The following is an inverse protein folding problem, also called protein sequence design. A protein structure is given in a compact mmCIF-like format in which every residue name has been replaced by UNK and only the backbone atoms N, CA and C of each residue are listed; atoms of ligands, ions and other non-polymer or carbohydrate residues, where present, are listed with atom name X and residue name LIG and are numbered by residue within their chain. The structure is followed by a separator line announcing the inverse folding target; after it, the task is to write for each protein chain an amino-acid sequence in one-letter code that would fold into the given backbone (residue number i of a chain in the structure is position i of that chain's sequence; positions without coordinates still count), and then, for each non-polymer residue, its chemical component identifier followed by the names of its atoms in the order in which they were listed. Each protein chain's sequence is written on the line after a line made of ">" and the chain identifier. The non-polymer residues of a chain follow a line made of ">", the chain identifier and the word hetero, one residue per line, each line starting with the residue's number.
data_IF_564145761710
#
_entry.id   IF_564145761710
#
_cell.length_a   1.000
_cell.length_b   1.000
_cell.length_c   1.000
_cell.angle_alpha   90.00
_cell.angle_beta   90.00
_cell.angle_gamma   90.00
#
_symmetry.space_group_name_H-M   'P 1'
#
loop_
_entity.id
_entity.type
_entity.pdbx_description
1 polymer ?
#
# COMPACT_ATOMS: atom_id res chain seq x y z
N UNK A 1 10.65 -6.25 -11.37
CA UNK A 1 9.72 -5.13 -11.09
C UNK A 1 10.70 -4.43 -12.85
N UNK A 2 10.28 -3.26 -13.22
CA UNK A 2 10.28 -2.80 -14.70
C UNK A 2 11.65 -1.81 -14.42
N UNK A 3 12.07 -1.69 -12.88
CA UNK A 3 13.41 -1.07 -13.00
C UNK A 3 14.46 -1.63 -12.34
N UNK A 4 14.68 -3.07 -11.73
CA UNK A 4 15.18 -3.79 -11.74
C UNK A 4 14.55 -5.25 -11.56
N UNK A 5 14.99 -5.58 -13.54
CA UNK A 5 14.63 -7.10 -13.84
C UNK A 5 15.61 -8.01 -13.32
N UNK A 6 16.74 -8.21 -12.92
CA UNK A 6 17.85 -8.72 -12.82
C UNK A 6 17.97 -9.35 -11.40
N UNK A 7 17.08 -8.40 -9.99
CA UNK A 7 17.25 -8.56 -8.92
C UNK A 7 15.98 -9.60 -8.82
N UNK A 8 16.37 -10.79 -8.02
CA UNK A 8 15.70 -11.86 -7.90
C UNK A 8 14.88 -11.89 -6.41
N UNK A 9 13.17 -12.08 -6.83
CA UNK A 9 12.66 -11.72 -5.38
C UNK A 9 12.79 -12.84 -4.12
N UNK A 10 12.23 -13.16 -3.30
CA UNK A 10 12.54 -13.75 -2.16
C UNK A 10 11.85 -14.94 -2.63
N UNK A 11 10.56 -15.08 -3.27
CA UNK A 11 10.24 -16.30 -3.84
C UNK A 11 10.07 -17.08 -4.88
N UNK A 12 11.38 -16.18 -5.68
CA UNK A 12 12.52 -16.90 -6.89
C UNK A 12 14.13 -17.46 -6.34
N UNK A 13 14.17 -17.15 -4.66
CA UNK A 13 14.89 -17.50 -4.01
C UNK A 13 14.79 -18.77 -3.20
N UNK A 14 13.75 -18.97 -2.85
CA UNK A 14 12.37 -20.41 -2.38
C UNK A 14 12.77 -19.62 -1.03
N UNK A 15 12.06 -18.73 -0.69
CA UNK A 15 11.63 -17.88 0.45
C UNK A 15 10.05 -17.40 0.10
N UNK A 16 8.92 -18.04 0.61
CA UNK A 16 7.69 -17.87 0.95
C UNK A 16 7.46 -16.45 1.35
N UNK A 17 7.36 -15.42 0.74
CA UNK A 17 7.60 -14.20 1.52
C UNK A 17 7.15 -13.26 0.17
N UNK A 18 6.44 -12.61 0.32
CA UNK A 18 5.73 -11.21 -0.26
C UNK A 18 5.94 -10.04 1.10
N UNK A 19 6.47 -9.11 0.35
CA UNK A 19 6.61 -7.79 1.54
C UNK A 19 6.18 -6.31 0.42
N UNK A 20 4.95 -5.81 1.32
CA UNK A 20 4.32 -4.72 0.86
C UNK A 20 4.26 -3.66 1.55
N UNK A 21 5.02 -2.66 1.03
CA UNK A 21 4.86 -0.89 1.50
C UNK A 21 3.86 -0.67 1.36
N UNK A 22 2.18 -0.26 2.30
CA UNK A 22 1.52 0.48 2.07
C UNK A 22 1.66 2.29 1.79
N UNK A 23 1.60 2.68 1.03
CA UNK A 23 0.94 4.10 1.40
C UNK A 23 -0.08 4.98 1.11
N UNK A 24 -0.84 5.21 2.31
CA UNK A 24 -2.20 5.90 2.04
C UNK A 24 -2.63 7.31 2.84
N UNK A 25 -3.58 7.61 2.67
CA UNK A 25 -4.33 9.12 3.29
C UNK A 25 -5.31 8.09 4.24
N UNK A 26 -5.76 8.63 5.26
CA UNK A 26 -6.96 8.29 6.29
C UNK A 26 -7.34 9.40 6.97
N UNK A 27 -9.12 9.81 6.52
CA UNK A 27 -9.51 10.65 7.26
C UNK A 27 -9.89 10.23 8.78
N UNK A 28 -10.55 11.40 8.90
CA UNK A 28 -11.15 11.18 10.87
C UNK A 28 -12.30 9.91 11.22
N UNK A 29 -12.45 9.45 11.86
CA UNK A 29 -13.97 8.43 11.93
C UNK A 29 -15.01 8.76 11.52
N UNK A 30 -14.95 10.37 11.86
CA UNK A 30 -16.54 10.35 11.81
C UNK A 30 -16.70 11.70 10.44
N UNK A 31 -15.68 11.59 9.56
CA UNK A 31 -15.62 11.95 8.39
C UNK A 31 -17.07 11.80 7.50
N UNK A 32 -17.81 12.34 6.87
CA UNK A 32 -19.18 12.37 6.25
C UNK A 32 -19.30 11.54 4.87
N UNK A 33 -19.57 10.65 4.14
CA UNK A 33 -20.00 10.02 3.28
C UNK A 33 -19.30 10.67 1.88
N UNK A 34 -19.65 12.11 1.82
CA UNK A 34 -19.43 12.93 0.57
C UNK A 34 -18.42 13.85 0.47
N UNK A 35 -17.80 13.68 2.07
CA UNK A 35 -16.33 14.03 1.63
C UNK A 35 -15.26 12.62 1.56
N UNK A 36 -15.58 11.39 2.24
CA UNK A 36 -14.66 10.15 1.63
C UNK A 36 -14.55 10.37 0.48
N UNK A 37 -15.92 10.59 -0.32
CA UNK A 37 -15.92 10.26 -1.59
C UNK A 37 -15.42 11.73 -2.47
N UNK A 38 -15.46 12.64 -2.27
CA UNK A 38 -15.16 13.78 -2.83
C UNK A 38 -13.48 13.36 -3.01
N UNK A 39 -12.94 13.25 -1.35
CA UNK A 39 -11.39 13.19 -1.38
C UNK A 39 -10.85 11.59 -2.33
N UNK A 40 -11.53 10.71 -2.21
CA UNK A 40 -10.99 9.30 -2.91
C UNK A 40 -11.08 9.43 -4.67
N UNK A 41 -12.29 9.98 -4.81
CA UNK A 41 -12.20 10.96 -6.82
C UNK A 41 -11.27 12.05 -7.05
N UNK A 42 -10.71 12.56 -6.52
CA UNK A 42 -9.37 13.72 -6.09
C UNK A 42 -8.51 13.15 -6.36
N UNK A 43 -7.90 11.74 -5.38
CA UNK A 43 -6.81 11.07 -4.92
C UNK A 43 -6.55 10.18 -5.79
N UNK A 44 -7.99 10.15 -6.36
CA UNK A 44 -7.96 8.53 -7.64
C UNK A 44 -7.20 9.55 -8.90
N UNK A 45 -7.46 11.06 -9.43
CA UNK A 45 -7.35 11.94 -10.53
C UNK A 45 -5.85 12.44 -10.36
N UNK A 46 -5.11 12.39 -8.74
CA UNK A 46 -3.77 12.13 -8.64
C UNK A 46 -2.71 11.05 -9.12
N UNK A 47 -3.58 10.13 -8.50
CA UNK A 47 -2.77 9.13 -8.66
C UNK A 47 -2.69 8.35 -10.53
N UNK A 48 -3.46 8.84 -10.93
CA UNK A 48 -3.67 8.43 -12.45
C UNK A 48 -2.77 9.27 -13.11
N UNK A 49 -2.54 10.81 -12.88
CA UNK A 49 -1.92 12.07 -13.58
C UNK A 49 -0.06 11.35 -14.00
N UNK A 50 -0.02 11.91 -15.13
CA UNK A 50 1.43 11.94 -15.47
C UNK A 50 2.30 12.24 -14.82
N UNK A 51 2.16 13.28 -13.88
CA UNK A 51 3.09 13.90 -13.27
C UNK A 51 3.17 12.80 -11.77
N UNK A 52 2.42 12.42 -11.43
CA UNK A 52 2.24 11.60 -10.89
C UNK A 52 3.39 10.06 -10.82
N UNK A 53 2.57 9.82 -11.98
CA UNK A 53 3.61 8.49 -12.57
C UNK A 53 5.34 8.69 -12.97
N UNK A 54 5.16 10.07 -13.39
CA UNK A 54 6.80 9.79 -14.17
C UNK A 54 7.28 10.66 -12.82
N UNK A 55 6.99 11.46 -12.52
CA UNK A 55 8.01 12.20 -11.18
C UNK A 55 7.90 12.11 -9.54
N UNK A 56 6.51 11.29 -9.49
CA UNK A 56 6.58 10.20 -7.96
C UNK A 56 7.01 8.62 -7.99
N UNK A 57 6.17 7.81 -9.04
CA UNK A 57 6.41 6.51 -9.27
C UNK A 57 7.71 5.62 -9.79
N UNK A 58 7.87 6.45 -10.66
CA UNK A 58 9.20 6.23 -11.44
C UNK A 58 10.08 6.27 -10.93
N UNK A 59 10.25 7.26 -10.31
CA UNK A 59 11.85 8.04 -9.95
C UNK A 59 12.25 7.73 -8.30
N UNK A 60 10.89 6.97 -7.93
CA UNK A 60 11.14 6.27 -6.45
C UNK A 60 11.04 4.78 -6.42
N UNK A 61 11.02 4.29 -7.97
CA UNK A 61 11.37 2.69 -8.12
C UNK A 61 9.61 1.29 -7.67
N UNK A 62 8.46 2.51 -7.35
CA UNK A 62 7.49 2.12 -6.60
C UNK A 62 6.67 1.53 -7.53
N UNK A 63 5.45 0.89 -7.16
CA UNK A 63 4.33 0.25 -7.67
C UNK A 63 3.20 0.89 -7.54
N UNK A 64 2.74 2.03 -8.69
CA UNK A 64 1.33 2.37 -8.47
C UNK A 64 0.43 1.39 -8.48
N UNK A 65 -0.50 1.58 -7.49
CA UNK A 65 -1.79 0.64 -7.15
C UNK A 65 -2.65 2.25 -6.38
N UNK A 66 -3.74 2.22 -7.47
CA UNK A 66 -5.10 3.08 -6.10
C UNK A 66 -5.68 2.16 -5.58
N UNK A 67 -6.13 2.29 -4.31
CA UNK A 67 -6.73 1.26 -3.81
C UNK A 67 -8.64 2.58 -2.96
N UNK A 68 -9.36 2.41 -3.85
CA UNK A 68 -10.62 3.29 -3.06
C UNK A 68 -11.13 3.12 -1.69
N UNK A 69 -11.84 3.67 -0.99
CA UNK A 69 -11.66 3.54 0.32
C UNK A 69 -12.13 1.91 1.29
N UNK A 70 -12.70 1.58 0.71
CA UNK A 70 -13.50 -0.13 1.03
C UNK A 70 -12.16 -1.38 0.78
N UNK A 71 -11.44 -0.99 -0.41
CA UNK A 71 -10.22 -2.03 -1.26
C UNK A 71 -8.94 -1.71 -0.03
N UNK A 72 -8.83 -0.27 -0.03
CA UNK A 72 -7.97 -0.04 1.30
C UNK A 72 -7.86 -0.29 2.53
N UNK A 73 -9.46 -0.14 3.27
CA UNK A 73 -9.67 -0.80 4.61
C UNK A 73 -9.54 -2.12 4.45
N UNK A 74 -9.85 -2.87 3.48
CA UNK A 74 -9.57 -4.44 3.53
C UNK A 74 -7.98 -4.61 3.57
N UNK A 75 -7.27 -3.67 2.66
CA UNK A 75 -5.49 -3.80 2.79
C UNK A 75 -5.02 -3.31 3.77
N UNK A 76 -5.43 -2.95 4.95
CA UNK A 76 -4.88 -2.16 6.27
C UNK A 76 -5.20 -3.75 7.07
N UNK A 77 -6.33 -3.84 6.95
CA UNK A 77 -7.14 -5.17 8.00
C UNK A 77 -5.86 -6.26 7.87
N UNK A 78 -5.50 -6.80 6.46
CA UNK A 78 -4.54 -7.40 5.96
C UNK A 78 -3.08 -7.23 6.48
N UNK A 79 -2.61 -6.26 5.82
CA UNK A 79 -1.46 -5.56 6.70
C UNK A 79 -0.98 -5.83 8.60
N UNK A 80 -2.41 -5.48 8.93
CA UNK A 80 -2.49 -5.49 10.35
C UNK A 80 -2.03 -6.89 10.60
N UNK A 81 -3.24 -7.86 10.19
CA UNK A 81 -2.68 -9.42 10.66
C UNK A 81 -1.73 -10.40 9.89
N UNK A 82 -1.13 -9.53 8.96
CA UNK A 82 0.25 -10.56 8.90
C UNK A 82 1.48 -10.02 9.61
N UNK A 83 1.37 -8.10 9.77
CA UNK A 83 2.68 -7.92 11.07
C UNK A 83 2.45 -8.39 12.31
N UNK A 84 1.18 -8.36 13.06
CA UNK A 84 0.68 -9.34 14.11
C UNK A 84 1.27 -10.36 14.16
N UNK A 85 0.95 -11.30 13.18
CA UNK A 85 1.34 -13.09 13.02
C UNK A 85 3.49 -12.73 13.09
N UNK A 86 3.55 -11.86 12.35
CA UNK A 86 5.45 -11.80 12.28
C UNK A 86 5.64 -11.04 13.45
N UNK A 87 5.13 -9.81 14.04
CA UNK A 87 5.69 -10.04 15.56
C UNK A 87 5.04 -10.94 17.11
N UNK A 88 4.32 -11.39 16.23
CA UNK A 88 4.26 -12.58 17.45
C UNK A 88 4.99 -13.78 17.81
N UNK A 89 5.30 -14.07 16.55
CA UNK A 89 6.74 -15.40 16.61
C UNK A 89 7.83 -15.21 16.24
N UNK A 90 8.18 -13.58 16.32
CA UNK A 90 9.20 -12.75 16.86
C UNK A 90 9.63 -12.27 18.64
N UNK A 91 8.51 -12.55 19.21
CA UNK A 91 8.24 -12.31 20.56
C UNK A 91 8.04 -10.63 20.41
N UNK A 92 7.45 -9.69 20.11
CA UNK A 92 8.07 -8.41 19.88
C UNK A 92 6.54 -7.56 20.05
N UNK A 93 5.26 -8.62 20.41
CA UNK A 93 3.89 -7.80 20.34
C UNK A 93 3.95 -7.34 21.92
N UNK A 94 3.77 -6.10 22.43
CA UNK A 94 3.50 -5.87 24.05
C UNK A 94 1.85 -6.33 24.14
N UNK A 95 1.91 -7.27 24.81
CA UNK A 95 0.56 -7.54 25.61
C UNK A 95 0.61 -5.87 26.72
#
# INVERSE_FOLDING_TARGET
>A
LKTYPDIPTFKEQGYDAVFRQLRAISGTPDMPDYAVKTIAEALKKVSESERWQKDYIEKNALTSQYLGPEEYARAVADAEKQYTEILTDLGLVKK
#
